data_IF_743076829620
#
_entry.id   IF_743076829620
#
_cell.length_a   1.000
_cell.length_b   1.000
_cell.length_c   1.000
_cell.angle_alpha   90.00
_cell.angle_beta   90.00
_cell.angle_gamma   90.00
#
_symmetry.space_group_name_H-M   'P 1'
#
loop_
_entity.id
_entity.type
_entity.pdbx_description
1 polymer ?
#
# COMPACT_ATOMS: atom_id res chain seq x y z
N UNK A 1 -14.41 14.99 -4.38
CA UNK A 1 -13.32 14.62 -5.36
C UNK A 1 -12.61 13.34 -4.02
N UNK A 2 -13.02 12.06 -4.52
CA UNK A 2 -12.11 10.74 -3.61
C UNK A 2 -10.78 10.92 -3.90
N UNK A 3 -10.28 11.14 -2.46
CA UNK A 3 -8.65 10.79 -2.51
C UNK A 3 -8.62 9.85 -1.40
N UNK A 4 -7.03 9.05 -1.68
CA UNK A 4 -6.48 7.74 -1.22
C UNK A 4 -5.33 8.53 -0.33
N UNK A 5 -5.25 8.35 0.84
CA UNK A 5 -4.19 8.72 1.59
C UNK A 5 -3.29 7.59 2.15
N UNK A 6 -2.51 7.07 1.20
CA UNK A 6 -1.45 6.20 1.69
C UNK A 6 -0.73 6.44 3.02
N UNK A 7 -0.83 5.82 4.09
CA UNK A 7 0.09 5.86 5.18
C UNK A 7 0.35 4.32 5.84
N UNK A 8 1.67 4.50 4.98
CA UNK A 8 2.20 3.04 5.51
C UNK A 8 3.27 2.97 6.46
N UNK A 9 3.37 1.82 7.66
CA UNK A 9 3.91 1.63 8.94
C UNK A 9 3.75 2.68 9.96
N UNK A 10 3.79 4.12 9.50
CA UNK A 10 3.93 5.40 10.27
C UNK A 10 3.11 5.43 11.03
N UNK A 11 1.82 5.18 11.12
CA UNK A 11 0.53 5.65 11.33
C UNK A 11 0.28 5.24 12.92
N UNK A 12 1.43 3.54 13.42
CA UNK A 12 1.37 3.85 14.73
C UNK A 12 2.68 4.60 15.35
N UNK A 13 3.18 5.37 14.63
CA UNK A 13 4.29 5.87 15.00
C UNK A 13 3.59 7.49 15.22
N UNK A 14 4.09 8.20 16.94
CA UNK A 14 3.46 9.10 16.78
C UNK A 14 3.43 10.68 16.40
N UNK A 15 5.21 10.71 15.38
CA UNK A 15 5.15 11.83 14.26
C UNK A 15 4.49 11.70 12.81
N UNK A 16 4.91 10.72 12.09
CA UNK A 16 4.21 10.38 11.38
C UNK A 16 2.47 10.54 11.07
N UNK A 17 1.87 10.22 12.32
CA UNK A 17 0.39 10.30 12.79
C UNK A 17 0.22 11.89 12.84
N UNK A 18 0.75 12.72 13.51
CA UNK A 18 0.94 14.30 13.77
C UNK A 18 0.73 14.54 12.30
N UNK A 19 1.49 13.96 10.65
CA UNK A 19 1.72 15.09 9.72
C UNK A 19 0.79 14.24 9.23
N UNK A 20 0.30 13.12 9.25
CA UNK A 20 -0.92 12.69 8.39
C UNK A 20 -2.32 13.58 9.24
N UNK A 21 -2.24 13.13 10.44
CA UNK A 21 -3.45 14.23 10.84
C UNK A 21 -3.67 15.35 10.04
N UNK A 22 -2.58 16.59 10.45
CA UNK A 22 -2.20 17.73 9.66
C UNK A 22 -2.52 18.06 8.67
N UNK A 23 -2.20 16.87 7.97
CA UNK A 23 -2.56 16.79 6.23
C UNK A 23 -4.30 16.75 5.91
N UNK A 24 -4.67 15.74 6.66
CA UNK A 24 -6.54 15.49 6.72
C UNK A 24 -7.21 17.23 7.12
N UNK A 25 -6.72 17.18 8.28
CA UNK A 25 -7.34 19.11 8.74
C UNK A 25 -7.37 20.11 7.84
N UNK A 26 -5.81 20.05 7.03
CA UNK A 26 -5.55 20.93 6.23
C UNK A 26 -6.76 21.00 4.85
N UNK A 27 -6.68 19.34 4.61
CA UNK A 27 -7.28 19.31 3.43
C UNK A 27 -8.75 19.38 3.27
N UNK A 28 -9.25 18.86 4.50
CA UNK A 28 -10.56 19.21 5.16
C UNK A 28 -11.28 20.71 5.05
N UNK A 29 -10.11 21.57 5.85
CA UNK A 29 -10.48 22.99 6.03
C UNK A 29 -10.46 23.92 4.58
N UNK A 30 -9.60 23.08 3.86
CA UNK A 30 -9.40 24.03 2.38
C UNK A 30 -10.64 23.47 1.55
N UNK A 31 -11.12 22.27 1.47
CA UNK A 31 -12.27 21.88 0.70
C UNK A 31 -13.02 20.86 1.73
N UNK A 32 -14.30 21.42 2.04
CA UNK A 32 -15.25 20.18 2.72
C UNK A 32 -16.03 19.10 2.29
N UNK A 33 -15.71 19.02 1.13
CA UNK A 33 -16.42 18.40 0.48
C UNK A 33 -15.53 16.99 0.16
N UNK A 34 -14.29 16.73 -0.04
CA UNK A 34 -13.30 16.16 0.38
C UNK A 34 -13.90 14.71 0.55
N UNK A 35 -13.51 13.12 -0.03
CA UNK A 35 -13.97 12.04 0.56
C UNK A 35 -12.38 11.39 0.49
N UNK A 36 -11.88 11.41 2.01
CA UNK A 36 -10.71 11.14 2.13
C UNK A 36 -10.99 9.55 2.58
N UNK A 37 -10.11 8.41 2.18
CA UNK A 37 -10.04 7.05 2.84
C UNK A 37 -8.18 6.97 2.94
N UNK A 38 -7.94 6.39 4.10
CA UNK A 38 -6.82 6.34 4.48
C UNK A 38 -6.51 4.42 4.86
N UNK A 39 -5.46 4.72 4.51
CA UNK A 39 -5.09 2.76 4.53
C UNK A 39 -3.84 2.64 5.20
N UNK A 40 -3.78 1.82 6.12
CA UNK A 40 -2.53 1.30 7.08
C UNK A 40 -2.43 -0.15 7.16
N UNK A 41 -1.09 -0.38 7.34
CA UNK A 41 -0.82 -1.61 8.01
C UNK A 41 -0.89 -1.71 9.33
N UNK A 42 -1.68 -1.11 10.40
CA UNK A 42 -1.70 -0.99 11.30
C UNK A 42 -2.97 -0.36 12.21
N UNK A 43 -4.28 -0.76 11.19
CA UNK A 43 -5.76 0.05 11.06
C UNK A 43 -5.81 0.16 12.40
N UNK A 44 -5.98 -0.18 13.52
CA UNK A 44 -6.44 -0.36 14.84
C UNK A 44 -5.52 1.28 15.58
N UNK A 45 -4.20 0.54 15.69
CA UNK A 45 -3.32 1.87 16.55
C UNK A 45 -3.31 3.08 16.06
N UNK A 46 -3.56 3.32 14.17
CA UNK A 46 -3.44 4.38 13.91
C UNK A 46 -4.93 4.89 14.19
N UNK A 47 -5.93 4.19 13.92
CA UNK A 47 -6.95 4.83 13.47
C UNK A 47 -7.25 5.44 15.15
N UNK A 48 -6.70 4.80 16.54
CA UNK A 48 -6.76 5.38 17.72
C UNK A 48 -5.72 6.21 17.82
N UNK A 49 -4.63 6.39 17.18
CA UNK A 49 -3.99 8.06 16.81
C UNK A 49 -4.52 9.06 16.45
N UNK A 50 -4.77 8.54 15.38
CA UNK A 50 -5.48 9.79 14.58
C UNK A 50 -7.33 10.25 14.83
N UNK A 51 -7.66 9.51 15.33
CA UNK A 51 -9.24 9.45 15.69
C UNK A 51 -10.17 9.57 14.16
N UNK A 52 -9.54 8.40 13.16
CA UNK A 52 -9.83 8.20 12.03
C UNK A 52 -9.95 7.14 12.11
N UNK A 53 -11.08 6.49 10.55
CA UNK A 53 -11.10 5.50 10.53
C UNK A 53 -10.21 5.37 9.33
N UNK A 54 -9.06 4.27 9.58
CA UNK A 54 -8.34 3.83 8.73
C UNK A 54 -8.39 2.33 8.47
N UNK A 55 -8.36 1.86 7.07
CA UNK A 55 -8.31 0.96 6.40
C UNK A 55 -7.36 -0.21 6.80
N UNK A 56 -7.66 -1.33 6.28
CA UNK A 56 -6.72 -2.31 6.50
C UNK A 56 -5.35 -2.71 5.02
N UNK A 57 -4.30 -2.06 4.85
CA UNK A 57 -3.31 -2.66 3.91
C UNK A 57 -3.91 -3.68 3.50
N UNK A 58 -4.63 -4.04 2.38
CA UNK A 58 -4.83 -5.60 1.45
C UNK A 58 -3.44 -5.95 1.12
N UNK A 59 -2.50 -5.23 0.35
CA UNK A 59 -1.37 -5.98 0.44
C UNK A 59 -0.46 -6.15 1.33
N UNK A 60 0.01 -5.65 2.74
CA UNK A 60 0.03 -6.28 3.50
C UNK A 60 -0.43 -7.53 4.04
N UNK A 61 -1.70 -7.43 4.16
CA UNK A 61 -2.80 -8.42 4.65
C UNK A 61 -2.24 -9.60 4.07
N UNK A 62 -2.49 -9.87 2.71
CA UNK A 62 -1.92 -11.05 2.09
C UNK A 62 -0.53 -11.71 1.97
N UNK A 63 0.25 -10.47 2.43
CA UNK A 63 1.68 -11.18 2.81
C UNK A 63 1.98 -11.98 4.01
N UNK A 64 0.82 -11.24 4.78
CA UNK A 64 1.18 -12.35 5.95
C UNK A 64 0.46 -13.52 6.26
N UNK A 65 -0.39 -13.69 5.55
CA UNK A 65 -1.40 -14.85 5.40
C UNK A 65 -0.85 -16.09 4.70
N UNK A 66 0.60 -16.15 4.42
CA UNK A 66 1.29 -16.97 3.24
C UNK A 66 1.83 -18.09 4.10
N UNK A 67 1.26 -19.32 4.00
CA UNK A 67 1.36 -20.69 4.69
C UNK A 67 2.71 -20.88 4.59
N UNK A 68 3.13 -21.41 6.08
CA UNK A 68 4.73 -21.84 6.90
C UNK A 68 5.14 -22.86 6.57
N UNK A 69 5.58 -23.01 5.76
CA UNK A 69 6.74 -24.55 4.71
C UNK A 69 7.49 -24.43 4.31
N UNK A 70 8.83 -25.38 4.12
CA UNK A 70 9.65 -25.22 3.24
C UNK A 70 9.81 -24.95 1.81
N UNK A 71 8.83 -26.01 1.56
CA UNK A 71 8.17 -25.88 0.13
C UNK A 71 7.71 -24.58 -0.45
N UNK A 72 6.55 -23.73 0.76
CA UNK A 72 6.21 -22.53 0.12
C UNK A 72 7.57 -21.27 1.08
N UNK A 73 8.77 -21.63 1.12
CA UNK A 73 9.23 -20.52 1.28
C UNK A 73 10.40 -20.39 0.07
N UNK A 74 10.37 -22.01 -0.31
CA UNK A 74 11.13 -21.56 -1.87
C UNK A 74 10.84 -21.24 -2.45
N UNK A 75 9.57 -21.53 -2.44
CA UNK A 75 8.23 -20.87 -4.11
C UNK A 75 8.29 -19.32 -3.76
N UNK A 76 8.35 -19.06 -2.30
CA UNK A 76 8.64 -17.50 -2.10
C UNK A 76 9.20 -16.53 -2.70
N UNK A 77 10.55 -17.47 -2.14
CA UNK A 77 11.56 -17.05 -2.43
C UNK A 77 12.30 -16.74 -3.82
N UNK A 78 11.42 -17.46 -4.67
CA UNK A 78 11.85 -17.48 -6.24
C UNK A 78 11.01 -16.43 -6.91
N UNK A 79 9.63 -16.48 -5.98
CA UNK A 79 8.24 -15.61 -7.13
C UNK A 79 8.52 -14.41 -6.29
N UNK A 80 9.65 -13.50 -5.31
CA UNK A 80 10.07 -12.68 -4.82
C UNK A 80 11.16 -12.17 -5.69
N UNK A 81 12.26 -13.25 -6.04
CA UNK A 81 13.11 -12.74 -6.99
C UNK A 81 12.73 -11.99 -8.52
N UNK A 82 11.42 -13.00 -8.73
CA UNK A 82 10.87 -12.53 -10.41
C UNK A 82 9.73 -11.80 -10.28
N UNK A 83 9.51 -11.18 -9.69
CA UNK A 83 8.58 -9.84 -9.31
C UNK A 83 8.67 -8.77 -9.78
N UNK A 84 9.87 -8.37 -9.52
CA UNK A 84 10.44 -7.09 -10.29
C UNK A 84 10.62 -7.32 -11.58
N UNK A 85 10.80 -8.40 -11.60
CA UNK A 85 11.06 -8.15 -13.49
C UNK A 85 9.79 -8.03 -14.37
N UNK A 86 8.79 -9.30 -13.72
CA UNK A 86 7.69 -9.28 -13.85
C UNK A 86 6.95 -7.65 -14.12
N UNK A 87 7.15 -7.37 -13.01
CA UNK A 87 6.57 -5.81 -13.10
C UNK A 87 6.91 -4.81 -14.13
N UNK A 88 8.20 -5.19 -14.18
CA UNK A 88 8.85 -3.91 -15.13
C UNK A 88 8.52 -3.95 -16.56
N UNK A 89 8.17 -5.65 -16.42
CA UNK A 89 7.98 -6.07 -18.15
C UNK A 89 6.79 -5.58 -18.54
N UNK A 90 5.46 -5.49 -17.45
CA UNK A 90 4.30 -4.94 -17.71
C UNK A 90 3.73 -2.89 -17.21
N UNK A 91 5.37 -2.95 -16.86
CA UNK A 91 5.48 -1.26 -17.09
C UNK A 91 5.88 -0.36 -18.31
N UNK A 92 6.47 -1.35 -18.83
CA UNK A 92 6.58 -0.84 -20.67
C UNK A 92 7.76 -1.28 -20.99
N UNK A 93 8.80 -2.08 -20.46
CA UNK A 93 9.94 -2.80 -21.11
C UNK A 93 9.91 -4.13 -21.85
N UNK A 94 8.74 -4.92 -21.80
CA UNK A 94 8.23 -5.69 -22.42
C UNK A 94 9.62 -6.63 -22.25
N UNK A 95 9.46 -7.71 -23.26
CA UNK A 95 10.27 -8.82 -22.89
C UNK A 95 9.48 -10.48 -22.74
N UNK A 96 10.84 -10.98 -22.29
CA UNK A 96 9.75 -12.58 -21.70
C UNK A 96 8.49 -12.71 -20.70
N UNK A 97 9.27 -11.98 -19.52
CA UNK A 97 8.62 -11.47 -18.82
C UNK A 97 7.16 -11.01 -18.28
N UNK A 98 6.78 -10.23 -19.42
CA UNK A 98 5.68 -9.51 -20.14
C UNK A 98 4.54 -11.25 -20.54
N UNK A 99 4.76 -12.22 -20.51
CA UNK A 99 4.36 -13.08 -20.79
C UNK A 99 3.36 -14.19 -18.98
N UNK A 100 4.61 -13.40 -18.26
CA UNK A 100 3.50 -13.90 -17.07
C UNK A 100 2.74 -13.21 -16.36
N UNK A 101 1.37 -13.31 -16.48
CA UNK A 101 0.43 -13.10 -15.16
C UNK A 101 0.85 -12.06 -14.02
N UNK A 102 0.27 -10.90 -14.07
CA UNK A 102 0.33 -10.20 -12.65
C UNK A 102 -0.77 -11.16 -11.69
N UNK A 103 -0.21 -11.19 -10.29
CA UNK A 103 -0.87 -12.10 -9.46
C UNK A 103 -2.14 -10.99 -8.95
N UNK A 104 -3.17 -11.80 -9.11
CA UNK A 104 -4.34 -11.51 -8.92
C UNK A 104 -4.82 -10.39 -7.80
N UNK A 105 -4.19 -10.96 -6.88
CA UNK A 105 -4.54 -9.54 -5.76
C UNK A 105 -3.88 -8.30 -5.82
N UNK A 106 -2.62 -7.85 -6.57
CA UNK A 106 -2.01 -6.75 -7.01
C UNK A 106 -2.69 -6.39 -8.17
N UNK A 107 -3.62 -7.18 -8.84
CA UNK A 107 -4.53 -6.76 -9.94
C UNK A 107 -5.78 -5.91 -9.19
N UNK A 108 -5.86 -6.61 -8.27
CA UNK A 108 -7.37 -6.35 -8.14
C UNK A 108 -6.83 -4.89 -7.35
N UNK A 109 -6.02 -4.81 -6.38
CA UNK A 109 -5.61 -3.86 -5.76
C UNK A 109 -5.45 -2.67 -6.31
N UNK A 110 -4.67 -2.55 -7.77
CA UNK A 110 -4.82 -1.63 -8.97
C UNK A 110 -6.06 -1.01 -9.15
N UNK A 111 -7.18 -2.43 -9.62
CA UNK A 111 -8.39 -1.76 -9.81
C UNK A 111 -9.11 -1.18 -8.92
N UNK A 112 -8.73 -1.71 -7.28
CA UNK A 112 -9.58 -0.62 -6.39
C UNK A 112 -8.91 0.88 -6.33
N UNK A 113 -7.45 1.17 -6.65
CA UNK A 113 -7.17 2.30 -6.89
C UNK A 113 -8.05 3.09 -8.11
N UNK A 114 -8.52 2.70 -8.76
CA UNK A 114 -9.30 3.29 -10.03
C UNK A 114 -10.57 4.02 -9.65
N UNK A 115 -10.65 3.79 -8.53
CA UNK A 115 -12.10 4.40 -7.73
C UNK A 115 -11.09 5.99 -7.35
N UNK A 116 -10.33 6.28 -6.65
CA UNK A 116 -9.77 7.51 -6.33
C UNK A 116 -9.05 8.39 -7.34
N UNK A 117 -9.61 10.10 -7.41
CA UNK A 117 -9.38 11.09 -8.14
C UNK A 117 -7.54 11.35 -8.02
N UNK A 118 -7.09 11.18 -6.65
CA UNK A 118 -5.88 11.34 -6.40
C UNK A 118 -5.46 10.14 -5.10
N UNK A 119 -3.73 10.00 -5.32
CA UNK A 119 -3.50 8.66 -4.08
C UNK A 119 -2.19 10.22 -3.67
N UNK A 120 -2.20 9.81 -2.48
CA UNK A 120 -1.25 10.80 -1.68
C UNK A 120 -0.54 9.78 -0.74
N UNK A 121 0.88 9.62 -1.38
CA UNK A 121 1.27 8.76 -0.14
C UNK A 121 2.19 9.77 1.00
N UNK A 122 1.83 9.41 1.94
CA UNK A 122 2.47 10.17 3.48
C UNK A 122 3.46 9.20 3.70
N UNK A 123 4.64 10.17 4.48
CA UNK A 123 5.43 9.79 5.16
C UNK A 123 6.40 9.25 4.04
N UNK A 124 7.98 9.10 4.22
CA UNK A 124 8.84 8.84 3.48
C UNK A 124 9.21 7.01 3.76
N UNK A 125 8.55 6.45 4.58
CA UNK A 125 8.58 5.26 4.71
C UNK A 125 8.13 4.09 3.69
N UNK A 126 7.41 4.88 3.13
CA UNK A 126 6.84 4.15 1.85
C UNK A 126 7.47 3.54 0.93
N UNK A 127 8.57 4.49 0.37
CA UNK A 127 10.03 4.07 -0.61
C UNK A 127 11.03 2.64 -0.02
N UNK A 128 11.19 3.02 1.50
CA UNK A 128 12.15 1.78 2.37
C UNK A 128 11.13 0.37 2.26
N UNK A 129 9.78 0.30 2.04
CA UNK A 129 9.13 -1.00 1.50
C UNK A 129 8.83 -1.33 0.04
N UNK A 130 8.67 -0.36 -0.31
CA UNK A 130 8.65 -0.67 -1.99
C UNK A 130 10.45 -1.89 -2.48
N UNK A 131 10.92 -1.32 -1.76
CA UNK A 131 12.67 -2.01 -1.83
C UNK A 131 12.65 -3.24 -0.99
N UNK A 132 11.48 -3.95 0.03
CA UNK A 132 11.79 -4.80 0.30
C UNK A 132 12.50 -4.96 1.83
N UNK A 133 12.10 -5.59 2.48
CA UNK A 133 12.69 -6.44 3.84
C UNK A 133 12.92 -7.97 2.78
N UNK A 134 14.66 -7.48 2.32
CA UNK A 134 15.11 -9.06 2.13
C UNK A 134 14.83 -10.19 3.01
#
# INVERSE_FOLDING_TARGET
MKILLVGNHTCGNRGDGAILRGLIDTLQAARGDLNIDVISRYPTSSGYLLQQHIQQDSLFLHNSKAPKGLVSSLKRKVANRLMPDIMMAHLGKGGVYKSFSVPPHLTEFTRSLAKYDAIIQVSGSFFVDLYGVT
#
